data_IF_102950026516
#
_entry.id   IF_102950026516
#
_cell.length_a   1.000
_cell.length_b   1.000
_cell.length_c   1.000
_cell.angle_alpha   90.00
_cell.angle_beta   90.00
_cell.angle_gamma   90.00
#
_symmetry.space_group_name_H-M   'P 1'
#
loop_
_entity.id
_entity.type
_entity.pdbx_description
1 polymer ?
#
# COMPACT_ATOMS: atom_id res chain seq x y z
N UNK A 1 46.90 -20.18 13.88
CA UNK A 1 45.98 -19.84 13.29
C UNK A 1 44.97 -20.06 12.90
N UNK A 2 44.01 -21.74 13.17
CA UNK A 2 42.70 -22.13 13.14
C UNK A 2 41.95 -21.61 14.28
N UNK A 3 42.90 -21.46 15.81
CA UNK A 3 42.34 -20.62 16.74
C UNK A 3 42.15 -19.40 17.23
N UNK A 4 42.65 -18.60 16.55
CA UNK A 4 42.58 -16.98 15.90
C UNK A 4 41.77 -16.71 15.11
N UNK A 5 41.22 -17.82 13.94
CA UNK A 5 40.15 -17.61 12.93
C UNK A 5 39.00 -17.44 13.72
N UNK A 6 39.12 -18.85 14.65
CA UNK A 6 37.73 -19.11 15.04
C UNK A 6 37.22 -18.49 16.08
N UNK A 7 37.80 -17.45 16.88
CA UNK A 7 38.10 -16.61 17.97
C UNK A 7 37.61 -15.01 17.53
N UNK A 8 37.97 -15.29 16.29
CA UNK A 8 37.75 -13.64 15.80
C UNK A 8 36.61 -13.78 14.92
N UNK A 9 36.16 -15.11 14.31
CA UNK A 9 34.72 -15.73 13.85
C UNK A 9 33.86 -15.25 14.63
N UNK A 10 33.98 -15.96 15.61
CA UNK A 10 32.53 -15.81 17.07
C UNK A 10 32.96 -14.65 17.74
N UNK A 11 33.80 -13.58 17.59
CA UNK A 11 33.37 -12.47 18.19
C UNK A 11 32.89 -11.30 17.00
N UNK A 12 32.86 -11.73 16.11
CA UNK A 12 31.88 -11.03 14.75
C UNK A 12 30.88 -11.51 14.52
N UNK A 13 30.37 -12.62 15.06
CA UNK A 13 29.16 -13.07 15.50
C UNK A 13 28.25 -13.05 16.22
N UNK A 14 29.25 -12.53 17.85
CA UNK A 14 28.67 -12.20 18.46
C UNK A 14 28.03 -10.47 18.40
N UNK A 15 28.87 -9.52 18.25
CA UNK A 15 28.78 -8.26 17.98
C UNK A 15 27.96 -8.17 16.48
N UNK A 16 27.55 -8.34 15.51
CA UNK A 16 26.99 -8.53 14.81
C UNK A 16 25.57 -9.08 15.29
N UNK A 17 25.24 -10.49 16.09
CA UNK A 17 23.93 -10.48 16.84
C UNK A 17 23.40 -9.64 17.60
N UNK A 18 24.36 -8.72 18.08
CA UNK A 18 23.70 -7.45 19.76
C UNK A 18 23.78 -6.39 18.45
N UNK A 19 24.17 -5.99 17.27
CA UNK A 19 24.07 -4.95 16.78
C UNK A 19 22.70 -4.97 15.92
N UNK A 20 22.35 -6.44 15.56
CA UNK A 20 20.72 -6.27 14.92
C UNK A 20 20.02 -6.56 16.01
N UNK A 21 20.07 -7.07 17.29
CA UNK A 21 19.25 -7.43 18.54
C UNK A 21 19.14 -5.77 18.49
N UNK A 22 19.82 -4.66 18.95
CA UNK A 22 19.80 -3.63 19.73
C UNK A 22 18.92 -2.65 18.45
N UNK A 23 18.67 -2.76 17.15
CA UNK A 23 18.44 -2.29 16.27
C UNK A 23 17.21 -2.76 16.13
N UNK A 24 16.61 -4.06 16.19
CA UNK A 24 15.13 -4.37 16.23
C UNK A 24 13.95 -4.43 17.88
N UNK A 25 15.48 -3.82 18.76
CA UNK A 25 14.32 -3.77 20.02
C UNK A 25 14.50 -1.79 20.35
N UNK A 26 15.06 -1.29 20.03
CA UNK A 26 15.26 0.28 20.14
C UNK A 26 14.99 0.57 18.29
N UNK A 27 13.87 0.03 18.04
CA UNK A 27 13.00 0.66 16.66
C UNK A 27 12.67 2.85 17.14
N UNK A 28 13.12 3.32 16.03
CA UNK A 28 12.59 4.64 15.82
C UNK A 28 11.51 4.81 15.44
N UNK A 29 10.82 3.91 14.87
CA UNK A 29 9.45 3.77 14.12
C UNK A 29 8.31 3.36 15.71
N UNK A 30 7.17 3.79 15.10
CA UNK A 30 5.86 3.59 15.84
C UNK A 30 4.93 3.62 14.28
N UNK A 31 3.93 2.27 15.16
CA UNK A 31 2.96 2.10 14.06
C UNK A 31 1.75 2.91 14.62
N UNK A 32 1.03 3.90 13.39
CA UNK A 32 -0.35 4.23 13.84
C UNK A 32 -1.54 3.25 13.37
N UNK A 33 -2.88 3.77 14.63
CA UNK A 33 -3.95 2.85 13.63
C UNK A 33 -4.72 3.67 13.78
N UNK A 34 -5.46 4.10 12.75
CA UNK A 34 -6.69 4.70 12.71
C UNK A 34 -7.90 4.25 12.34
N UNK A 35 -9.39 4.33 12.33
CA UNK A 35 -10.33 4.65 11.92
C UNK A 35 -10.08 4.34 10.15
N UNK A 36 -11.22 2.98 9.42
CA UNK A 36 -10.96 2.99 8.13
C UNK A 36 -12.38 2.36 8.23
N UNK A 37 -13.68 2.45 8.47
CA UNK A 37 -14.56 2.90 8.59
C UNK A 37 -15.70 3.43 6.91
N UNK A 38 -16.52 2.73 6.23
CA UNK A 38 -16.59 3.43 5.36
C UNK A 38 -18.02 4.02 5.99
N UNK A 39 -18.55 5.43 5.57
CA UNK A 39 -19.54 6.29 5.96
C UNK A 39 -20.33 6.21 5.01
N UNK A 40 -21.66 6.51 4.96
CA UNK A 40 -22.84 7.11 3.63
C UNK A 40 -22.72 8.16 4.07
N UNK A 41 -22.90 8.69 2.90
CA UNK A 41 -23.10 10.36 2.82
C UNK A 41 -24.44 10.32 2.31
N UNK A 42 -25.31 10.95 3.07
CA UNK A 42 -26.85 11.23 3.06
C UNK A 42 -27.07 12.79 1.96
N UNK A 43 -26.95 12.18 1.05
CA UNK A 43 -26.75 13.51 0.14
C UNK A 43 -28.45 13.87 -0.17
N UNK A 44 -27.94 15.37 -0.23
CA UNK A 44 -29.35 16.43 0.27
C UNK A 44 -29.62 16.95 -1.49
N UNK A 45 -30.89 16.88 -1.99
CA UNK A 45 -31.14 17.30 -3.24
C UNK A 45 -30.79 19.19 -3.32
N UNK A 46 -30.00 19.22 -4.27
CA UNK A 46 -29.40 20.81 -4.07
C UNK A 46 -30.60 21.62 -5.11
N UNK A 47 -31.79 21.17 -5.72
CA UNK A 47 -32.49 21.48 -6.54
C UNK A 47 -33.89 20.54 -6.98
N UNK A 48 -34.97 20.80 -6.55
CA UNK A 48 -35.88 19.37 -6.68
C UNK A 48 -36.70 19.16 -7.93
N UNK A 49 -36.17 17.89 -8.28
CA UNK A 49 -36.81 17.20 -9.62
C UNK A 49 -35.46 17.08 -10.01
N UNK A 50 -34.46 17.53 -10.19
CA UNK A 50 -33.33 17.41 -10.75
C UNK A 50 -32.18 16.62 -10.13
N UNK A 51 -31.35 15.91 -10.76
CA UNK A 51 -30.33 14.82 -10.54
C UNK A 51 -29.14 15.82 -9.91
N UNK A 52 -29.02 16.58 -8.93
CA UNK A 52 -28.21 17.43 -8.23
C UNK A 52 -28.10 17.37 -6.60
N UNK A 53 -26.58 16.77 -6.33
CA UNK A 53 -27.41 16.45 -4.57
C UNK A 53 -25.92 17.33 -4.44
N UNK A 54 -26.30 17.47 -2.93
CA UNK A 54 -24.83 18.23 -1.95
C UNK A 54 -24.27 17.46 -0.77
N UNK A 55 -23.21 17.08 -0.45
CA UNK A 55 -23.10 16.97 0.90
C UNK A 55 -21.66 17.80 1.48
N UNK A 56 -22.25 18.00 3.00
CA UNK A 56 -20.48 18.56 3.50
C UNK A 56 -20.02 17.41 4.40
N UNK A 57 -18.69 16.98 4.19
CA UNK A 57 -18.16 16.30 5.00
C UNK A 57 -17.03 17.46 6.02
N UNK A 58 -16.66 16.47 7.24
CA UNK A 58 -15.55 17.44 8.25
C UNK A 58 -14.18 16.86 8.42
N UNK A 59 -14.33 15.55 7.88
CA UNK A 59 -13.37 14.66 8.45
C UNK A 59 -12.21 14.61 8.22
N UNK A 60 -11.60 13.54 8.39
CA UNK A 60 -9.76 13.11 7.65
C UNK A 60 -10.21 12.28 6.77
N UNK A 61 -10.43 12.38 5.41
CA UNK A 61 -10.70 11.73 4.75
C UNK A 61 -9.65 10.71 3.33
N UNK A 62 -9.64 9.37 3.52
CA UNK A 62 -8.60 9.30 2.43
C UNK A 62 -9.71 8.44 1.09
N UNK A 63 -10.81 8.42 1.14
CA UNK A 63 -11.40 7.15 0.25
C UNK A 63 -12.88 7.51 -0.23
N UNK A 64 -13.08 8.40 -1.15
CA UNK A 64 -14.57 8.27 -2.24
C UNK A 64 -15.10 7.41 -2.58
N UNK A 65 -16.50 7.44 -2.74
CA UNK A 65 -17.35 6.26 -3.92
C UNK A 65 -18.41 7.01 -3.95
N UNK A 66 -18.81 7.09 -5.42
CA UNK A 66 -19.99 7.70 -6.15
C UNK A 66 -20.69 6.75 -7.05
N UNK A 67 -21.30 6.10 -6.54
CA UNK A 67 -22.28 5.22 -7.77
C UNK A 67 -23.36 6.20 -7.90
N UNK A 68 -23.91 5.60 -8.90
CA UNK A 68 -25.26 6.08 -9.44
C UNK A 68 -25.67 4.59 -10.10
N UNK A 69 -27.07 4.22 -9.92
CA UNK A 69 -28.18 3.59 -10.90
C UNK A 69 -28.85 4.23 -11.12
N UNK A 70 -29.73 3.43 -12.34
CA UNK A 70 -30.66 4.02 -13.42
C UNK A 70 -30.52 5.15 -13.30
N UNK A 71 -29.64 5.84 -13.96
CA UNK A 71 -29.73 6.85 -14.98
C UNK A 71 -29.81 6.53 -16.22
N UNK A 72 -30.23 7.92 -17.29
CA UNK A 72 -30.60 7.51 -18.86
C UNK A 72 -29.50 6.99 -19.20
N UNK A 73 -29.71 6.35 -20.10
CA UNK A 73 -28.19 5.88 -21.10
C UNK A 73 -27.51 7.37 -21.94
N UNK A 74 -26.00 7.04 -21.56
CA UNK A 74 -25.51 8.03 -22.32
C UNK A 74 -25.30 9.62 -21.52
N UNK A 75 -25.72 9.05 -20.12
CA UNK A 75 -25.64 10.26 -19.48
C UNK A 75 -23.77 10.36 -18.82
N UNK A 76 -23.29 11.56 -18.20
CA UNK A 76 -22.03 11.81 -17.34
C UNK A 76 -22.61 12.23 -16.12
N UNK A 77 -21.75 11.32 -14.90
CA UNK A 77 -21.33 11.17 -13.96
C UNK A 77 -20.64 13.05 -13.40
N UNK A 78 -20.97 14.06 -13.22
CA UNK A 78 -19.51 14.91 -12.28
C UNK A 78 -19.81 15.17 -11.11
N UNK A 79 -18.39 15.15 -10.48
CA UNK A 79 -18.61 15.25 -9.25
C UNK A 79 -17.34 16.44 -8.83
N UNK A 80 -18.07 17.45 -8.11
CA UNK A 80 -16.88 18.03 -7.61
C UNK A 80 -17.05 18.42 -6.20
N UNK A 81 -15.75 18.69 -5.83
CA UNK A 81 -15.56 19.19 -4.39
C UNK A 81 -15.03 20.82 -4.30
N UNK A 82 -15.52 21.24 -3.66
CA UNK A 82 -15.64 22.38 -3.26
C UNK A 82 -14.67 22.58 -1.31
N UNK A 83 -13.51 22.67 -1.48
CA UNK A 83 -12.51 22.78 -0.45
C UNK A 83 -11.25 22.28 -0.47
N UNK A 84 -11.46 21.04 -1.54
CA UNK A 84 -9.64 20.55 -1.98
C UNK A 84 -9.46 19.91 -3.02
N UNK A 85 -8.47 19.68 -3.97
CA UNK A 85 -8.36 19.12 -5.04
C UNK A 85 -8.54 17.76 -4.40
N UNK A 86 -8.70 16.37 -5.45
CA UNK A 86 -8.77 14.94 -5.35
C UNK A 86 -8.18 14.43 -6.49
N UNK A 87 -7.66 13.29 -6.43
CA UNK A 87 -6.84 12.45 -7.30
C UNK A 87 -8.04 10.99 -7.76
N UNK A 88 -8.31 11.11 -9.08
CA UNK A 88 -9.11 9.94 -9.81
C UNK A 88 -8.73 9.34 -11.04
N UNK A 89 -8.71 8.16 -10.84
CA UNK A 89 -8.90 7.39 -12.18
C UNK A 89 -9.70 6.26 -12.44
N UNK A 90 -9.76 5.71 -13.40
CA UNK A 90 -10.93 5.11 -13.89
C UNK A 90 -10.58 3.59 -13.36
N UNK A 91 -9.50 3.61 -13.22
CA UNK A 91 -8.96 1.89 -12.63
C UNK A 91 -8.76 2.19 -11.46
N UNK A 92 -8.84 3.37 -10.28
CA UNK A 92 -9.09 3.06 -8.54
C UNK A 92 -9.36 2.12 -8.58
N UNK A 93 -8.85 1.40 -7.51
CA UNK A 93 -9.70 0.29 -6.03
C UNK A 93 -10.10 -0.87 -6.91
N UNK A 94 -10.09 -1.11 -8.44
CA UNK A 94 -10.07 -2.39 -8.93
C UNK A 94 -8.88 -3.24 -8.69
N UNK A 95 -9.25 -4.39 -8.57
CA UNK A 95 -8.02 -5.56 -8.26
C UNK A 95 -7.49 -6.27 -9.01
N UNK A 96 -7.67 -6.31 -10.62
CA UNK A 96 -6.81 -6.62 -12.04
C UNK A 96 -6.18 -5.39 -12.39
N UNK A 97 -6.29 -4.15 -12.00
CA UNK A 97 -5.75 -3.10 -12.44
C UNK A 97 -4.76 -2.69 -11.63
N UNK A 98 -3.56 -2.07 -12.16
CA UNK A 98 -2.51 -0.84 -11.56
C UNK A 98 -2.75 0.07 -12.00
N UNK A 99 -2.98 0.85 -10.62
CA UNK A 99 -2.88 2.75 -10.89
C UNK A 99 -2.15 3.25 -9.99
N UNK A 100 -1.51 4.56 -10.18
CA UNK A 100 -0.93 5.01 -9.40
C UNK A 100 -0.74 6.56 -9.41
N UNK A 101 -1.12 6.89 -7.77
CA UNK A 101 -1.62 8.29 -7.44
C UNK A 101 -0.70 9.13 -6.87
N UNK A 102 0.25 8.75 -6.44
CA UNK A 102 1.23 8.80 -5.45
C UNK A 102 2.47 9.60 -6.31
N UNK A 103 2.75 8.94 -7.42
CA UNK A 103 3.97 9.30 -7.78
C UNK A 103 3.55 9.58 -9.78
N UNK A 104 2.49 10.70 -10.29
CA UNK A 104 1.89 10.44 -11.61
C UNK A 104 2.63 10.95 -12.54
N UNK A 105 3.82 11.05 -12.58
CA UNK A 105 5.15 11.24 -13.02
C UNK A 105 6.29 10.46 -13.68
N UNK A 106 5.88 9.54 -12.56
CA UNK A 106 7.21 8.27 -12.66
C UNK A 106 7.14 7.57 -14.28
N UNK A 107 8.46 7.22 -14.39
CA UNK A 107 8.99 6.54 -15.56
C UNK A 107 8.08 5.91 -15.77
N UNK A 108 6.85 5.11 -15.21
CA UNK A 108 6.06 3.93 -15.39
C UNK A 108 4.61 4.49 -15.78
N UNK A 109 4.70 5.89 -16.02
CA UNK A 109 3.71 6.76 -16.29
C UNK A 109 2.82 6.03 -17.61
N UNK A 110 3.67 5.73 -18.82
CA UNK A 110 3.10 5.56 -19.87
C UNK A 110 2.58 4.16 -19.71
N UNK A 111 2.87 3.03 -18.82
CA UNK A 111 2.31 2.11 -18.42
C UNK A 111 1.45 1.80 -17.82
N UNK A 112 1.26 2.58 -16.55
CA UNK A 112 0.33 2.43 -15.39
C UNK A 112 -0.64 3.52 -16.11
N UNK A 113 -1.99 3.10 -15.16
CA UNK A 113 -2.70 4.59 -14.79
C UNK A 113 -2.37 5.53 -14.12
N UNK A 114 -2.46 6.77 -14.57
CA UNK A 114 -2.44 7.52 -13.33
C UNK A 114 -3.79 8.97 -12.73
N UNK A 115 -3.49 8.61 -11.99
CA UNK A 115 -4.58 9.38 -11.12
C UNK A 115 -4.39 10.87 -11.79
N UNK A 116 -5.25 11.47 -12.35
CA UNK A 116 -6.28 13.14 -12.06
C UNK A 116 -6.28 13.91 -10.82
N UNK A 117 -5.33 14.76 -10.89
CA UNK A 117 -5.43 15.47 -9.34
C UNK A 117 -6.48 17.18 -9.88
N UNK A 118 -7.81 16.57 -9.94
CA UNK A 118 -8.63 18.15 -9.93
C UNK A 118 -9.51 18.13 -8.84
N UNK A 119 -10.07 19.19 -8.70
CA UNK A 119 -11.45 19.67 -8.19
C UNK A 119 -12.60 18.72 -8.72
N UNK A 120 -12.62 18.95 -9.82
CA UNK A 120 -13.58 18.31 -10.64
C UNK A 120 -13.45 16.94 -11.91
N UNK A 121 -14.15 15.73 -11.34
CA UNK A 121 -14.34 14.55 -12.24
C UNK A 121 -15.26 14.24 -12.89
N UNK A 122 -15.18 13.25 -14.24
CA UNK A 122 -16.57 13.43 -14.60
C UNK A 122 -16.26 11.32 -15.44
N UNK A 123 -17.15 11.00 -15.40
CA UNK A 123 -17.28 9.44 -15.49
C UNK A 123 -18.65 9.52 -16.46
N UNK A 124 -18.31 8.74 -17.47
CA UNK A 124 -19.62 8.45 -17.97
C UNK A 124 -19.99 7.07 -17.53
N UNK A 125 -21.30 7.10 -17.85
CA UNK A 125 -22.38 5.97 -16.79
C UNK A 125 -22.69 4.88 -18.08
N UNK A 126 -21.91 3.48 -17.82
CA UNK A 126 -22.62 2.46 -18.91
C UNK A 126 -23.81 1.89 -17.96
N UNK A 127 -24.57 1.89 -19.42
CA UNK A 127 -26.11 1.64 -19.57
C UNK A 127 -26.94 1.86 -18.10
N UNK A 128 -26.46 3.68 -17.97
CA UNK A 128 -27.21 4.21 -16.43
C UNK A 128 -26.47 3.99 -15.44
N UNK A 129 -25.39 3.31 -14.79
CA UNK A 129 -25.00 2.66 -14.04
C UNK A 129 -23.28 3.09 -14.05
N UNK A 130 -22.78 3.50 -12.96
CA UNK A 130 -20.94 3.98 -12.72
C UNK A 130 -20.90 3.50 -11.10
N UNK A 131 -19.70 3.63 -11.14
CA UNK A 131 -18.63 3.76 -9.78
C UNK A 131 -17.85 4.85 -10.14
N UNK A 132 -17.99 5.98 -9.80
CA UNK A 132 -16.36 6.94 -9.68
C UNK A 132 -16.16 7.26 -8.10
N UNK A 133 -14.53 7.04 -7.88
CA UNK A 133 -14.19 6.49 -6.65
C UNK A 133 -12.72 7.55 -6.91
N UNK A 134 -12.79 8.05 -5.59
CA UNK A 134 -11.34 8.93 -5.14
C UNK A 134 -10.54 9.07 -4.30
N UNK A 135 -9.52 9.48 -4.97
CA UNK A 135 -8.66 9.67 -2.82
C UNK A 135 -8.29 10.63 -2.94
N UNK A 136 -8.99 11.41 -1.92
CA UNK A 136 -8.62 12.70 -0.93
C UNK A 136 -7.43 13.15 -0.57
N UNK A 137 -7.26 12.43 -0.18
CA UNK A 137 -5.43 12.40 0.65
C UNK A 137 -4.59 11.28 0.19
N UNK A 138 -3.75 11.70 0.07
CA UNK A 138 -2.38 10.33 -0.60
C UNK A 138 -1.17 10.27 0.71
N UNK A 139 -1.46 11.00 2.18
CA UNK A 139 -0.69 11.13 3.12
C UNK A 139 -1.19 10.22 3.65
N UNK A 140 -2.29 9.91 4.18
CA UNK A 140 -3.10 9.17 5.01
C UNK A 140 -2.97 7.91 4.97
N UNK A 141 -3.51 6.59 5.68
CA UNK A 141 -2.98 5.58 5.28
C UNK A 141 -4.42 4.82 4.19
N UNK A 142 -4.33 3.59 3.12
CA UNK A 142 -5.57 3.45 2.50
C UNK A 142 -5.97 2.39 3.46
N UNK A 143 -5.41 1.43 4.60
CA UNK A 143 -6.24 0.47 5.41
C UNK A 143 -5.89 1.04 6.87
N UNK A 144 -6.01 2.06 7.03
CA UNK A 144 -6.05 2.41 8.84
C UNK A 144 -5.01 2.19 9.67
N UNK A 145 -3.31 1.51 8.79
CA UNK A 145 -2.61 1.57 9.41
C UNK A 145 -1.31 2.47 8.65
N UNK A 146 -0.46 3.27 9.22
CA UNK A 146 0.90 3.96 8.60
C UNK A 146 1.66 3.33 9.57
N UNK A 147 3.12 4.06 9.19
CA UNK A 147 4.05 4.24 10.16
C UNK A 147 4.72 5.55 10.02
N UNK A 148 5.51 5.84 11.41
CA UNK A 148 6.18 7.72 11.52
C UNK A 148 7.32 6.82 12.52
N UNK A 149 8.76 7.87 11.83
CA UNK A 149 9.97 7.77 12.39
C UNK A 149 9.95 9.11 13.59
N UNK A 150 10.30 8.80 15.18
CA UNK A 150 10.34 9.22 16.08
C UNK A 150 11.30 9.42 16.99
N UNK A 151 11.63 9.90 17.65
CA UNK A 151 12.33 10.00 19.17
C UNK A 151 11.82 9.20 19.99
N UNK A 152 10.78 9.29 20.26
CA UNK A 152 10.28 9.10 21.52
C UNK A 152 8.85 9.00 21.36
N UNK A 153 8.15 8.39 22.43
CA UNK A 153 6.46 8.15 22.38
C UNK A 153 5.76 9.41 22.37
N UNK A 154 6.39 10.39 22.72
CA UNK A 154 4.89 11.88 23.04
C UNK A 154 5.49 12.29 21.66
N UNK A 155 6.56 12.81 21.07
CA UNK A 155 6.31 13.01 19.71
C UNK A 155 6.39 12.12 18.16
N UNK A 156 6.05 10.97 18.66
CA UNK A 156 5.35 9.79 17.94
C UNK A 156 3.57 10.53 17.76
N UNK A 157 3.18 10.84 19.37
CA UNK A 157 2.04 10.97 19.02
C UNK A 157 1.54 12.42 18.66
N UNK A 158 2.17 13.13 18.79
CA UNK A 158 2.36 14.22 18.49
C UNK A 158 1.92 14.60 17.04
N UNK A 159 2.66 13.94 16.01
CA UNK A 159 3.17 13.94 14.85
C UNK A 159 1.90 13.29 14.35
N UNK A 160 1.67 12.01 14.67
CA UNK A 160 0.31 11.10 14.37
C UNK A 160 -0.81 12.30 14.26
N UNK A 161 -1.10 12.73 15.56
CA UNK A 161 -2.27 13.30 15.46
C UNK A 161 -2.34 14.85 14.59
N UNK A 162 -0.88 15.29 14.47
CA UNK A 162 -0.50 16.24 13.30
C UNK A 162 -1.49 15.80 12.00
N UNK A 163 -1.04 14.46 11.62
CA UNK A 163 -1.16 13.98 10.08
C UNK A 163 -2.67 13.87 10.07
N UNK A 164 -3.04 13.62 10.98
CA UNK A 164 -5.18 13.39 10.87
C UNK A 164 -5.71 14.37 10.85
N UNK A 165 -5.35 15.56 11.56
CA UNK A 165 -5.94 17.01 11.92
C UNK A 165 -5.76 17.66 10.50
N UNK A 166 -4.34 17.84 10.00
CA UNK A 166 -3.78 18.45 8.72
C UNK A 166 -4.81 18.20 7.65
N UNK A 167 -4.78 16.37 7.99
CA UNK A 167 -5.83 15.55 6.53
C UNK A 167 -7.10 16.58 6.54
N UNK A 168 -7.99 16.81 8.04
CA UNK A 168 -9.14 17.02 8.44
C UNK A 168 -9.46 18.49 7.90
N UNK A 169 -10.17 17.91 6.73
CA UNK A 169 -10.94 19.37 5.94
C UNK A 169 -13.00 19.47 5.75
N UNK A 170 -13.15 20.57 5.99
CA UNK A 170 -14.28 20.90 5.66
C UNK A 170 -14.63 20.69 4.24
N UNK A 171 -15.34 19.71 3.27
CA UNK A 171 -15.04 19.76 1.78
C UNK A 171 -16.77 19.56 1.76
N UNK A 172 -17.47 20.07 0.46
CA UNK A 172 -18.83 20.02 0.44
C UNK A 172 -18.58 19.76 -1.11
N UNK A 173 -19.31 18.34 -1.47
CA UNK A 173 -19.27 17.34 -2.48
C UNK A 173 -20.33 17.58 -3.21
N UNK A 174 -20.50 17.95 -4.09
CA UNK A 174 -21.70 18.41 -4.85
C UNK A 174 -21.58 17.23 -6.41
N UNK A 175 -22.61 16.50 -6.67
CA UNK A 175 -22.71 15.66 -7.61
C UNK A 175 -23.95 15.67 -8.59
N UNK A 176 -23.78 15.18 -10.03
CA UNK A 176 -24.28 16.03 -10.77
C UNK A 176 -24.51 15.19 -11.80
N UNK A 177 -25.62 14.30 -12.44
CA UNK A 177 -26.01 13.71 -13.41
C UNK A 177 -26.51 14.41 -14.68
N UNK A 178 -25.67 14.15 -15.86
CA UNK A 178 -26.43 15.14 -16.74
C UNK A 178 -26.13 14.52 -18.15
N UNK A 179 -26.84 14.63 -19.02
CA UNK A 179 -27.08 14.28 -20.77
C UNK A 179 -27.38 15.41 -21.40
N UNK A 180 -26.51 15.10 -22.87
CA UNK A 180 -26.96 16.36 -23.76
C UNK A 180 -26.26 17.76 -23.48
N UNK A 181 -25.53 18.03 -21.87
CA UNK A 181 -25.23 19.12 -21.80
C UNK A 181 -26.56 19.76 -20.71
N UNK A 182 -27.70 18.96 -20.28
CA UNK A 182 -28.64 19.21 -19.60
C UNK A 182 -28.79 18.26 -17.92
N UNK A 183 -29.09 19.10 -17.19
CA UNK A 183 -29.24 18.07 -15.73
C UNK A 183 -30.70 17.37 -16.00
N UNK A 184 -30.50 15.65 -15.25
CA UNK A 184 -31.11 14.69 -15.76
C UNK A 184 -32.24 15.21 -14.42
N UNK A 185 -33.68 15.06 -14.82
CA UNK A 185 -34.57 15.10 -13.85
C UNK A 185 -33.86 13.22 -12.83
N UNK A 186 -33.98 13.58 -11.88
CA UNK A 186 -33.71 12.99 -10.17
C UNK A 186 -34.75 11.53 -9.94
N UNK A 187 -36.13 11.74 -10.65
CA UNK A 187 -36.93 10.38 -10.78
C UNK A 187 -36.23 9.25 -11.41
N UNK A 188 -36.51 8.25 -10.43
CA UNK A 188 -36.05 6.53 -10.44
C UNK A 188 -34.34 6.51 -10.54
N UNK A 189 -33.95 7.51 -10.11
CA UNK A 189 -32.40 7.18 -10.27
C UNK A 189 -32.08 7.22 -8.84
N UNK A 190 -31.02 6.21 -8.48
CA UNK A 190 -30.78 6.09 -6.91
C UNK A 190 -29.27 6.67 -6.67
N UNK A 191 -28.65 7.29 -6.18
CA UNK A 191 -27.28 7.30 -5.92
C UNK A 191 -26.72 7.16 -4.86
N UNK A 192 -26.02 6.59 -4.41
CA UNK A 192 -25.14 6.08 -3.07
C UNK A 192 -23.89 6.61 -3.43
N UNK A 193 -23.42 7.33 -1.97
CA UNK A 193 -21.94 8.01 -1.93
C UNK A 193 -21.47 7.58 -0.73
N UNK A 194 -20.57 7.36 -0.52
CA UNK A 194 -19.41 7.17 0.75
C UNK A 194 -18.22 7.54 0.95
N UNK A 195 -17.37 7.16 2.22
CA UNK A 195 -16.64 7.76 2.33
C UNK A 195 -15.78 7.42 3.41
N UNK A 196 -14.23 7.40 3.53
CA UNK A 196 -13.61 6.61 4.38
C UNK A 196 -12.53 8.01 5.52
N UNK A 197 -13.74 7.57 7.05
CA UNK A 197 -12.51 8.93 7.70
C UNK A 197 -11.86 8.10 8.38
N UNK A 198 -10.93 8.94 8.98
CA UNK A 198 -9.81 8.91 10.04
C UNK A 198 -9.52 9.47 10.81
N UNK A 199 -9.92 8.90 11.97
CA UNK A 199 -9.10 9.09 14.02
C UNK A 199 -8.19 8.19 13.98
N UNK A 200 -7.51 8.57 15.27
CA UNK A 200 -6.36 7.85 15.35
C UNK A 200 -6.92 7.14 16.63
N UNK A 201 -6.78 5.88 16.67
CA UNK A 201 -7.33 4.90 17.36
C UNK A 201 -6.36 4.56 18.13
N UNK A 202 -5.06 4.35 17.61
CA UNK A 202 -3.63 3.35 18.81
C UNK A 202 -2.59 3.89 18.05
N UNK A 203 -1.42 3.81 18.97
CA UNK A 203 -0.02 4.64 18.83
C UNK A 203 0.96 3.31 19.46
N UNK A 204 1.84 2.49 18.38
CA UNK A 204 3.03 1.60 19.38
C UNK A 204 3.70 1.59 19.00
N UNK A 205 5.01 1.25 19.94
CA UNK A 205 6.43 1.30 19.23
C UNK A 205 6.23 -0.21 18.12
N UNK A 206 6.97 0.30 16.83
CA UNK A 206 6.91 -1.00 15.98
C UNK A 206 7.94 -2.03 16.77
N UNK A 207 8.28 -2.94 16.83
CA UNK A 207 8.83 -4.18 17.52
C UNK A 207 8.84 -5.38 16.08
N UNK A 208 10.32 -5.61 15.67
CA UNK A 208 10.50 -6.79 15.00
C UNK A 208 10.82 -7.77 15.62
N UNK A 209 10.26 -9.37 15.57
CA UNK A 209 10.60 -10.52 16.46
C UNK A 209 11.89 -10.77 16.13
N UNK A 210 12.78 -10.72 17.72
CA UNK A 210 14.27 -10.74 17.17
C UNK A 210 14.17 -12.26 16.72
N UNK A 211 13.81 -12.95 17.62
CA UNK A 211 13.42 -14.49 17.18
C UNK A 211 13.29 -15.03 15.61
N UNK A 212 12.71 -14.42 14.84
CA UNK A 212 11.69 -14.60 13.66
C UNK A 212 12.83 -13.86 12.70
N UNK A 213 13.56 -12.71 12.92
CA UNK A 213 14.59 -12.19 12.07
C UNK A 213 15.73 -13.35 12.07
N UNK A 214 15.66 -13.64 13.02
CA UNK A 214 17.19 -14.45 13.39
C UNK A 214 16.80 -15.63 12.42
N UNK A 215 15.89 -16.42 12.57
CA UNK A 215 15.10 -17.38 11.68
C UNK A 215 15.92 -17.49 10.58
N UNK A 216 15.05 -15.84 9.95
CA UNK A 216 15.29 -15.81 8.23
C UNK A 216 16.85 -15.92 8.09
N UNK A 217 17.69 -14.90 9.31
CA UNK A 217 18.92 -14.43 8.99
C UNK A 217 20.17 -15.57 8.93
N UNK A 218 19.53 -16.80 9.55
CA UNK A 218 20.10 -17.99 9.58
C UNK A 218 19.82 -18.77 8.34
N UNK A 219 18.49 -18.59 8.52
CA UNK A 219 18.02 -19.64 7.22
C UNK A 219 19.03 -18.75 5.63
N UNK A 220 19.36 -17.76 5.18
CA UNK A 220 20.02 -16.76 4.69
C UNK A 220 21.53 -17.64 3.75
N UNK A 221 22.08 -17.39 5.70
CA UNK A 221 23.59 -17.88 6.10
C UNK A 221 23.68 -19.23 6.19
N UNK A 222 22.48 -20.19 5.70
CA UNK A 222 22.91 -21.50 6.00
C UNK A 222 22.84 -21.84 4.28
N UNK A 223 21.77 -20.96 3.55
CA UNK A 223 21.68 -21.09 1.97
C UNK A 223 22.82 -20.94 1.42
N UNK A 224 23.67 -19.80 1.96
CA UNK A 224 25.19 -19.11 1.48
C UNK A 224 26.34 -20.27 1.35
N UNK A 225 25.92 -20.30 2.60
CA UNK A 225 27.17 -21.55 3.40
C UNK A 225 27.02 -22.85 2.12
N UNK A 226 25.59 -23.72 2.26
CA UNK A 226 24.98 -24.52 1.60
C UNK A 226 25.94 -24.67 0.28
N UNK A 227 25.38 -23.20 -1.08
CA UNK A 227 25.94 -22.72 -3.01
C UNK A 227 27.41 -22.94 -2.19
N UNK A 228 28.32 -22.34 -1.96
CA UNK A 228 29.57 -22.51 -1.59
C UNK A 228 30.27 -23.45 -1.13
N UNK A 229 29.92 -24.14 -0.07
CA UNK A 229 30.62 -25.76 0.34
C UNK A 229 30.03 -26.75 -0.26
N UNK A 230 29.08 -27.18 -0.46
CA UNK A 230 28.05 -28.28 -0.74
C UNK A 230 28.23 -28.56 -1.86
N UNK A 231 28.15 -27.36 -2.89
CA UNK A 231 28.29 -27.63 -4.34
C UNK A 231 29.68 -27.97 -4.95
N UNK A 232 30.68 -27.15 -4.52
CA UNK A 232 32.02 -27.62 -4.84
C UNK A 232 32.54 -28.95 -4.47
N UNK A 233 32.06 -29.33 -3.19
CA UNK A 233 32.63 -30.58 -2.74
C UNK A 233 32.02 -31.83 -3.34
N UNK A 234 30.62 -31.78 -3.59
CA UNK A 234 30.14 -32.73 -4.21
C UNK A 234 30.97 -32.88 -5.92
N UNK A 235 31.25 -31.87 -6.69
CA UNK A 235 32.10 -31.96 -7.88
C UNK A 235 33.41 -32.87 -7.22
N UNK A 236 33.84 -32.21 -5.96
CA UNK A 236 35.04 -32.78 -6.05
C UNK A 236 35.20 -33.56 -5.71
N UNK A 237 34.42 -34.24 -5.14
CA UNK A 237 34.35 -35.98 -4.50
C UNK A 237 33.78 -36.79 -5.71
N UNK A 238 32.97 -36.14 -6.39
CA UNK A 238 32.81 -37.14 -8.16
C UNK A 238 33.79 -36.92 -8.58
N UNK A 239 35.05 -36.13 -9.29
CA UNK A 239 35.86 -36.54 -9.82
C UNK A 239 36.59 -37.15 -9.10
N UNK A 240 37.37 -37.43 -7.61
CA UNK A 240 37.87 -38.01 -7.24
C UNK A 240 37.84 -39.64 -7.20
N UNK A 241 36.27 -39.74 -6.87
CA UNK A 241 35.57 -41.25 -6.80
C UNK A 241 35.87 -41.72 -8.28
N UNK A 242 35.41 -40.77 -9.45
CA UNK A 242 35.76 -41.32 -10.47
C UNK A 242 37.12 -41.25 -10.95
N UNK A 243 38.09 -41.00 -10.45
CA UNK A 243 39.45 -41.27 -10.54
C UNK A 243 40.07 -42.38 -9.94
N UNK A 244 39.57 -42.98 -9.39
CA UNK A 244 39.70 -44.24 -8.09
C UNK A 244 39.41 -45.29 -8.88
N UNK A 245 38.18 -45.26 -9.68
CA UNK A 245 37.54 -45.70 -10.30
C UNK A 245 38.50 -46.09 -11.54
N UNK A 246 38.84 -45.15 -11.98
CA UNK A 246 39.72 -45.26 -13.56
C UNK A 246 41.20 -45.85 -12.74
N UNK A 247 41.95 -45.57 -11.66
CA UNK A 247 42.93 -46.11 -11.37
C UNK A 247 42.54 -47.71 -11.27
N UNK A 248 41.69 -48.27 -10.35
CA UNK A 248 41.17 -49.35 -10.18
C UNK A 248 41.27 -50.58 -11.65
N UNK A 249 40.37 -49.79 -12.65
CA UNK A 249 40.37 -50.15 -13.72
C UNK A 249 41.48 -50.64 -14.40
N UNK A 250 42.60 -49.73 -14.20
CA UNK A 250 44.13 -49.89 -14.91
C UNK A 250 44.73 -50.75 -14.40
N UNK A 251 44.63 -50.87 -13.00
CA UNK A 251 45.45 -51.81 -12.07
C UNK A 251 44.56 -53.32 -12.62
N UNK A 252 43.63 -53.42 -12.59
CA UNK A 252 42.95 -54.71 -13.12
C UNK A 252 43.10 -55.27 -14.54
N UNK A 253 43.67 -54.32 -15.64
CA UNK A 253 44.25 -54.88 -16.76
C UNK A 253 45.60 -55.07 -16.60
N UNK A 254 46.20 -54.52 -15.73
CA UNK A 254 47.79 -54.64 -16.03
C UNK A 254 48.34 -56.65 -15.05
N UNK A 255 46.87 -57.25 -15.02
CA UNK A 255 47.16 -58.61 -14.28
C UNK A 255 46.57 -59.86 -15.20
#
# INVERSE_FOLDING_TARGET
MLRTMIGTGMTLIVLLSYAVYSNTVDSEYYEYNTTNEHESMDLTQESEGLAQWYYTTTDAITWVNFTVYDAPSGSTLIVEAEGTNWSHSPNLGLTDQSYVCNEPNSDYSDILDTCEYSRTHTMDLVNGSGTLRGRVSLELPIKGKGYLESENFESAQEEADSLISSAQKTITWKVKVVSDGETNPSAGMLVESEFSSHELVSLSKFKINPVQETVYSFSALVGCFFLVLVIPLMIYFSARYRENLNESKRASVDD
#
